data_IF_113477582464
#
_entry.id   IF_113477582464
#
_cell.length_a   1.000
_cell.length_b   1.000
_cell.length_c   1.000
_cell.angle_alpha   90.00
_cell.angle_beta   90.00
_cell.angle_gamma   90.00
#
_symmetry.space_group_name_H-M   'P 1'
#
loop_
_entity.id
_entity.type
_entity.pdbx_description
1 polymer ?
#
# COMPACT_ATOMS: atom_id res chain seq x y z
N UNK A 1 9.65 7.01 5.41
CA UNK A 1 10.71 5.89 6.16
C UNK A 1 11.08 4.87 5.84
N UNK A 2 9.75 4.07 4.86
CA UNK A 2 10.32 2.38 4.43
C UNK A 2 11.31 2.29 3.53
N UNK A 3 12.04 1.45 4.17
CA UNK A 3 13.22 0.60 3.06
C UNK A 3 13.10 0.58 1.60
N UNK A 4 12.33 -0.54 2.07
CA UNK A 4 11.68 -1.18 0.75
C UNK A 4 11.14 0.05 -0.25
N UNK A 5 10.59 1.18 0.42
CA UNK A 5 10.46 2.28 -0.64
C UNK A 5 11.35 2.98 -1.23
N UNK A 6 12.31 3.52 -0.67
CA UNK A 6 13.88 3.67 -1.16
C UNK A 6 14.46 2.96 -2.40
N UNK A 7 14.28 1.56 -2.52
CA UNK A 7 15.10 0.74 -3.27
C UNK A 7 14.28 0.74 -4.88
N UNK A 8 12.85 0.74 -4.29
CA UNK A 8 11.76 0.36 -5.18
C UNK A 8 10.57 1.05 -5.83
N UNK A 9 10.97 2.83 -5.29
CA UNK A 9 9.60 3.17 -5.73
C UNK A 9 9.30 3.21 -6.85
N UNK A 10 9.69 2.93 -7.97
CA UNK A 10 9.22 2.84 -9.29
C UNK A 10 8.13 1.94 -9.17
N UNK A 11 7.81 0.77 -8.53
CA UNK A 11 6.92 -0.26 -8.84
C UNK A 11 5.97 -0.81 -7.64
N UNK A 12 6.65 -0.44 -6.30
CA UNK A 12 6.11 -0.37 -4.97
C UNK A 12 5.56 1.02 -4.29
N UNK A 13 4.00 0.87 -3.83
CA UNK A 13 3.57 1.76 -3.81
C UNK A 13 3.91 2.55 -2.69
N UNK A 14 4.38 2.18 -2.06
CA UNK A 14 4.64 2.50 -0.46
C UNK A 14 3.73 2.22 0.71
N UNK A 15 3.93 3.12 1.84
CA UNK A 15 2.81 2.64 2.99
C UNK A 15 1.85 3.67 2.76
N UNK A 16 1.91 4.54 2.17
CA UNK A 16 0.79 6.15 2.18
C UNK A 16 -0.41 5.52 1.29
N UNK A 17 0.16 5.19 -0.10
CA UNK A 17 -0.45 4.59 -0.97
C UNK A 17 -1.57 3.50 -0.58
N UNK A 18 -0.78 2.46 -0.17
CA UNK A 18 -0.97 1.61 0.33
C UNK A 18 -2.42 1.47 1.61
N UNK A 19 -1.93 2.29 2.47
CA UNK A 19 -3.18 2.68 3.21
C UNK A 19 -4.34 2.76 2.50
N UNK A 20 -4.27 4.47 2.23
CA UNK A 20 -5.68 4.68 1.19
C UNK A 20 -5.93 3.68 -0.12
N UNK A 21 -5.25 2.75 -0.33
CA UNK A 21 -5.87 1.61 -1.21
C UNK A 21 -6.90 0.94 -0.08
N UNK A 22 -6.67 0.40 0.87
CA UNK A 22 -6.87 -0.03 2.02
C UNK A 22 -7.88 0.69 2.63
N UNK A 23 -8.32 1.83 2.67
CA UNK A 23 -9.30 2.79 3.28
C UNK A 23 -10.57 2.61 1.89
N UNK A 24 -10.23 2.73 0.41
CA UNK A 24 -11.46 2.92 -0.26
C UNK A 24 -11.90 1.03 -0.38
N UNK A 25 -10.91 0.15 -0.31
CA UNK A 25 -11.10 -1.54 -0.20
C UNK A 25 -12.08 -1.54 1.40
N UNK A 26 -12.11 -0.99 2.35
CA UNK A 26 -12.61 -1.36 3.75
C UNK A 26 -13.87 -0.64 3.58
N UNK A 27 -14.05 0.32 2.57
CA UNK A 27 -15.61 1.37 3.06
C UNK A 27 -16.83 0.37 2.02
N UNK A 28 -17.46 0.68 2.91
CA UNK A 28 -18.73 -0.57 2.63
C UNK A 28 -19.42 -0.42 1.40
N UNK A 29 -19.14 1.58 1.67
CA UNK A 29 -20.08 2.31 -0.02
C UNK A 29 -19.34 2.20 -1.27
N UNK A 30 -17.99 1.22 -1.16
CA UNK A 30 -17.14 1.90 -2.33
C UNK A 30 -18.28 0.34 -3.38
N UNK A 31 -18.16 0.56 -4.69
CA UNK A 31 -18.42 -0.55 -5.45
C UNK A 31 -17.44 -0.86 -6.39
N UNK A 32 -16.45 -0.68 -6.13
CA UNK A 32 -15.42 -0.69 -7.16
C UNK A 32 -14.26 -1.86 -6.41
N UNK A 33 -14.35 -2.64 -5.49
CA UNK A 33 -13.69 -3.40 -4.86
C UNK A 33 -12.64 -4.15 -5.55
N UNK A 34 -13.30 -5.10 -6.45
CA UNK A 34 -12.50 -6.07 -7.39
C UNK A 34 -11.74 -5.37 -8.05
N UNK A 35 -12.17 -4.25 -9.05
CA UNK A 35 -11.03 -3.50 -9.85
C UNK A 35 -10.10 -3.06 -8.82
N UNK A 36 -10.04 -2.40 -7.90
CA UNK A 36 -9.06 -1.85 -6.65
C UNK A 36 -7.82 -3.06 -6.63
N UNK A 37 -8.35 -4.41 -6.27
CA UNK A 37 -8.12 -5.44 -5.68
C UNK A 37 -7.20 -5.81 -6.75
N UNK A 38 -7.61 -5.87 -8.14
CA UNK A 38 -6.99 -6.22 -8.86
C UNK A 38 -6.05 -5.37 -9.84
N UNK A 39 -5.78 -4.12 -9.32
CA UNK A 39 -4.88 -3.14 -9.56
C UNK A 39 -3.41 -3.71 -8.70
N UNK A 40 -3.76 -3.99 -7.63
CA UNK A 40 -3.04 -4.52 -6.38
C UNK A 40 -2.01 -6.00 -6.59
N UNK A 41 -3.03 -6.76 -7.65
CA UNK A 41 -2.88 -8.01 -7.92
C UNK A 41 -1.39 -8.01 -9.06
N UNK A 42 -0.75 -7.82 -8.53
CA UNK A 42 0.93 -8.03 -9.32
C UNK A 42 1.70 -8.15 -8.47
N UNK A 43 3.31 -8.71 -8.73
CA UNK A 43 4.46 -9.14 -7.92
C UNK A 43 5.39 -7.97 -6.89
N UNK A 44 5.18 -6.60 -7.20
CA UNK A 44 5.63 -5.57 -6.51
C UNK A 44 4.90 -4.29 -6.10
N UNK A 45 3.81 -4.22 -5.96
CA UNK A 45 3.18 -3.15 -5.88
C UNK A 45 2.53 -2.97 -4.27
N UNK A 46 2.65 -4.30 -4.08
CA UNK A 46 2.10 -4.78 -2.54
C UNK A 46 3.30 -5.25 -2.18
N UNK A 47 3.99 -6.39 -2.61
CA UNK A 47 4.47 -7.69 -1.58
C UNK A 47 5.72 -7.21 -1.63
N UNK A 48 6.57 -5.68 -1.65
CA UNK A 48 7.62 -5.67 -1.40
C UNK A 48 7.47 -4.57 0.20
N UNK A 49 6.43 -4.93 0.79
CA UNK A 49 6.30 -4.75 2.22
C UNK A 49 6.93 -5.93 2.98
N UNK A 50 7.76 -5.71 3.82
CA UNK A 50 8.73 -6.66 4.41
C UNK A 50 8.47 -6.42 6.06
N UNK A 51 7.37 -5.55 7.10
CA UNK A 51 6.97 -5.64 8.06
C UNK A 51 7.80 -4.89 8.76
N UNK A 52 8.97 -4.11 8.18
CA UNK A 52 9.76 -3.06 8.79
C UNK A 52 9.01 -2.34 9.58
N UNK A 53 8.02 -1.91 9.49
CA UNK A 53 7.00 -0.98 10.52
C UNK A 53 7.78 0.38 10.72
N UNK A 54 9.04 0.63 10.33
CA UNK A 54 9.35 2.50 9.69
C UNK A 54 7.80 3.18 9.61
N UNK A 55 7.05 2.50 8.97
CA UNK A 55 5.87 3.69 8.32
C UNK A 55 4.97 4.08 9.52
N UNK A 56 4.81 2.52 10.43
CA UNK A 56 3.37 3.04 11.68
C UNK A 56 4.30 3.98 12.61
N UNK A 57 5.91 3.94 12.65
CA UNK A 57 6.54 4.02 14.24
C UNK A 57 6.66 6.04 13.50
N UNK A 58 6.73 6.26 11.86
CA UNK A 58 7.34 7.56 11.80
C UNK A 58 6.07 8.76 11.44
N UNK A 59 4.74 7.85 11.69
CA UNK A 59 3.41 8.43 10.92
C UNK A 59 3.34 9.65 11.69
N UNK A 60 3.27 10.58 11.93
CA UNK A 60 2.66 11.80 12.55
C UNK A 60 1.10 11.88 12.86
N UNK A 61 0.12 10.77 12.57
CA UNK A 61 -0.86 11.04 12.36
C UNK A 61 -1.25 9.63 12.20
#
# INVERSE_FOLDING_TARGET
>A
SCPSYWWNSEEYLGPAILLQSYRWLADSRDQKKAERKAALDNSMSLYRCHTILNCTRACPK
#
